data_IF_477019537170
#
_entry.id   IF_477019537170
#
_cell.length_a   1.000
_cell.length_b   1.000
_cell.length_c   1.000
_cell.angle_alpha   90.00
_cell.angle_beta   90.00
_cell.angle_gamma   90.00
#
_symmetry.space_group_name_H-M   'P 1'
#
loop_
_entity.id
_entity.type
_entity.pdbx_description
1 polymer ?
#
# COMPACT_ATOMS: atom_id res chain seq x y z
N UNK A 1 7.68 -18.99 9.87
CA UNK A 1 7.42 -17.52 10.71
C UNK A 1 5.57 -17.70 10.71
N UNK A 2 5.03 -18.53 9.99
CA UNK A 2 3.64 -18.20 10.43
C UNK A 2 3.01 -18.21 11.66
N UNK A 3 3.81 -18.16 12.90
CA UNK A 3 2.91 -18.82 14.47
C UNK A 3 2.41 -16.89 14.41
N UNK A 4 3.42 -15.83 13.69
CA UNK A 4 4.17 -14.63 13.98
C UNK A 4 3.66 -13.44 12.77
N UNK A 5 3.33 -13.97 11.59
CA UNK A 5 3.02 -13.54 10.90
C UNK A 5 2.46 -13.98 9.88
N UNK A 6 1.08 -13.51 9.36
CA UNK A 6 0.47 -14.09 8.10
C UNK A 6 1.34 -13.23 7.18
N UNK A 7 1.87 -14.21 5.73
CA UNK A 7 2.40 -13.78 4.70
C UNK A 7 2.41 -14.20 3.22
N UNK A 8 1.82 -13.40 2.58
CA UNK A 8 1.39 -13.76 1.14
C UNK A 8 2.70 -13.17 0.19
N UNK A 9 2.71 -14.14 -1.08
CA UNK A 9 3.67 -14.46 -1.88
C UNK A 9 3.31 -13.78 -3.14
N UNK A 10 3.88 -13.11 -3.86
CA UNK A 10 3.06 -12.55 -5.31
C UNK A 10 4.30 -13.26 -6.14
N UNK A 11 4.12 -14.23 -7.27
CA UNK A 11 4.93 -14.22 -8.27
C UNK A 11 5.11 -13.09 -9.42
N UNK A 12 5.81 -12.69 -8.97
CA UNK A 12 6.29 -11.21 -9.40
C UNK A 12 8.03 -11.12 -10.80
N UNK A 13 7.02 -11.39 -12.21
CA UNK A 13 8.27 -11.31 -13.05
C UNK A 13 8.81 -9.72 -13.50
N UNK A 14 9.72 -9.41 -12.43
CA UNK A 14 10.49 -8.17 -12.41
C UNK A 14 10.81 -7.78 -13.84
N UNK A 15 11.66 -8.55 -14.36
CA UNK A 15 12.20 -8.27 -15.52
C UNK A 15 11.44 -7.93 -16.79
N UNK A 16 10.11 -8.13 -16.42
CA UNK A 16 8.38 -8.34 -17.70
C UNK A 16 8.77 -9.25 -17.55
N UNK A 17 7.22 -10.12 -17.77
CA UNK A 17 6.88 -11.36 -18.05
C UNK A 17 7.08 -11.51 -19.95
N UNK A 18 6.79 -10.96 -20.85
CA UNK A 18 7.49 -11.17 -21.97
C UNK A 18 8.87 -10.36 -22.47
N UNK A 19 9.21 -9.53 -21.74
CA UNK A 19 10.98 -8.99 -21.85
C UNK A 19 11.60 -10.05 -21.35
N UNK A 20 12.16 -10.98 -20.88
CA UNK A 20 12.73 -11.75 -20.21
C UNK A 20 12.81 -12.97 -20.74
N UNK A 21 13.42 -13.80 -21.34
CA UNK A 21 13.19 -15.03 -21.69
C UNK A 21 12.41 -16.17 -20.66
N UNK A 22 12.51 -16.09 -19.86
CA UNK A 22 12.91 -17.41 -18.90
C UNK A 22 11.08 -16.86 -18.19
N UNK A 23 10.48 -15.47 -17.74
CA UNK A 23 9.82 -14.92 -16.97
C UNK A 23 8.72 -15.34 -16.98
N UNK A 24 8.41 -15.79 -18.22
CA UNK A 24 7.14 -16.25 -18.30
C UNK A 24 6.88 -17.30 -17.66
N UNK A 25 7.80 -18.45 -18.01
CA UNK A 25 7.53 -20.14 -17.33
C UNK A 25 8.43 -20.00 -15.77
N UNK A 26 8.93 -19.06 -15.46
CA UNK A 26 9.63 -19.13 -14.05
C UNK A 26 8.47 -18.53 -13.04
N UNK A 27 7.10 -17.74 -13.77
CA UNK A 27 6.33 -17.21 -12.91
C UNK A 27 5.35 -17.93 -12.70
N UNK A 28 5.31 -18.89 -13.82
CA UNK A 28 4.17 -20.43 -13.95
C UNK A 28 4.33 -20.61 -12.80
N UNK A 29 6.04 -21.64 -12.88
CA UNK A 29 6.55 -22.51 -12.24
C UNK A 29 6.80 -22.03 -10.57
N UNK A 30 6.49 -20.49 -10.51
CA UNK A 30 6.29 -20.03 -8.82
C UNK A 30 4.71 -20.46 -8.76
N UNK A 31 3.76 -20.45 -9.41
CA UNK A 31 2.90 -20.70 -8.88
C UNK A 31 2.70 -22.10 -8.60
N UNK A 32 3.14 -23.24 -9.76
CA UNK A 32 2.92 -24.23 -9.27
C UNK A 32 3.40 -24.49 -7.99
N UNK A 33 4.81 -24.16 -7.32
CA UNK A 33 5.35 -24.33 -6.48
C UNK A 33 4.09 -23.68 -4.84
N UNK A 34 3.02 -23.25 -5.28
CA UNK A 34 1.72 -22.79 -4.52
C UNK A 34 2.56 -21.32 -3.62
N UNK A 35 2.89 -20.53 -4.74
CA UNK A 35 2.97 -19.05 -4.97
C UNK A 35 0.89 -18.87 -4.92
N UNK A 36 0.31 -17.84 -4.56
CA UNK A 36 -0.99 -17.54 -4.22
C UNK A 36 -1.26 -16.47 -4.89
N UNK A 37 -0.57 -15.64 -5.12
CA UNK A 37 -0.75 -14.07 -6.13
C UNK A 37 -0.12 -13.62 -7.36
N UNK A 38 -0.77 -13.38 -8.49
CA UNK A 38 -0.12 -13.40 -9.82
C UNK A 38 0.24 -12.31 -9.67
N UNK A 39 1.61 -11.69 -10.07
CA UNK A 39 2.11 -10.76 -10.44
C UNK A 39 3.05 -10.09 -11.88
N UNK A 40 2.92 -9.10 -11.90
CA UNK A 40 3.02 -8.47 -13.36
C UNK A 40 4.13 -7.03 -12.87
N UNK A 41 4.21 -6.78 -14.43
CA UNK A 41 5.16 -4.94 -14.22
C UNK A 41 4.48 -4.53 -16.11
N UNK A 42 3.88 -4.47 -16.49
CA UNK A 42 3.16 -4.41 -17.67
C UNK A 42 4.21 -3.24 -18.38
N UNK A 43 4.26 -1.65 -17.62
CA UNK A 43 4.79 -0.63 -18.35
C UNK A 43 6.20 -0.66 -18.20
N UNK A 44 6.95 -2.19 -17.66
CA UNK A 44 8.31 -2.18 -18.19
C UNK A 44 8.73 -3.43 -19.11
N UNK A 45 7.27 -3.71 -19.69
CA UNK A 45 7.53 -4.55 -21.28
C UNK A 45 8.00 -3.89 -22.37
N UNK A 46 8.67 -4.31 -23.35
CA UNK A 46 9.19 -3.71 -24.37
C UNK A 46 8.03 -2.82 -25.35
N UNK A 47 6.98 -2.92 -24.95
CA UNK A 47 6.18 -2.51 -25.81
C UNK A 47 5.17 -2.31 -24.87
N UNK A 48 4.16 -1.73 -25.53
CA UNK A 48 2.45 -0.63 -24.66
C UNK A 48 1.82 -2.29 -25.27
N UNK A 49 1.96 -3.26 -26.56
CA UNK A 49 1.38 -4.13 -26.74
C UNK A 49 1.92 -5.11 -25.85
N UNK A 50 2.58 -5.92 -26.04
CA UNK A 50 3.18 -6.36 -24.53
C UNK A 50 2.94 -6.13 -23.22
N UNK A 51 2.74 -5.19 -23.23
CA UNK A 51 1.99 -4.44 -21.83
C UNK A 51 0.68 -4.68 -21.23
N UNK A 52 -0.29 -4.86 -22.59
CA UNK A 52 -1.54 -4.97 -22.18
C UNK A 52 -1.87 -6.66 -22.51
N UNK A 53 -0.93 -7.15 -23.35
CA UNK A 53 -0.66 -8.07 -23.54
C UNK A 53 -0.45 -9.41 -22.12
N UNK A 54 0.39 -9.13 -21.43
CA UNK A 54 0.92 -9.51 -20.14
C UNK A 54 -0.30 -9.40 -18.88
N UNK A 55 -0.67 -8.01 -18.89
CA UNK A 55 -2.11 -7.82 -18.13
C UNK A 55 -2.91 -9.26 -18.35
N UNK A 56 -3.61 -9.48 -19.50
CA UNK A 56 -4.33 -9.83 -20.24
C UNK A 56 -4.03 -11.68 -19.97
N UNK A 57 -3.04 -11.97 -19.99
CA UNK A 57 -2.33 -13.65 -19.87
C UNK A 57 -2.26 -13.46 -18.44
N UNK A 58 -1.47 -12.44 -17.28
CA UNK A 58 -1.62 -12.52 -16.12
C UNK A 58 -2.92 -12.83 -15.02
N UNK A 59 -3.77 -12.15 -15.76
CA UNK A 59 -5.60 -12.31 -15.09
C UNK A 59 -6.14 -13.39 -15.22
N UNK A 60 -5.77 -14.01 -16.58
CA UNK A 60 -6.42 -15.07 -17.39
C UNK A 60 -5.85 -16.35 -16.50
N UNK A 61 -4.63 -16.27 -15.88
CA UNK A 61 -4.08 -16.98 -15.21
C UNK A 61 -4.72 -17.47 -13.56
N UNK A 62 -4.71 -16.23 -13.40
CA UNK A 62 -5.28 -15.93 -11.92
C UNK A 62 -6.81 -16.53 -12.07
N UNK A 63 -7.48 -16.29 -12.91
CA UNK A 63 -8.54 -16.68 -13.36
C UNK A 63 -9.25 -18.11 -13.13
N UNK A 64 -8.33 -18.75 -13.57
CA UNK A 64 -8.08 -20.43 -14.19
C UNK A 64 -7.66 -21.02 -12.64
N UNK A 65 -6.98 -19.96 -12.07
CA UNK A 65 -6.69 -20.93 -11.31
C UNK A 65 -7.14 -20.55 -9.63
N UNK A 66 -8.34 -19.15 -9.49
CA UNK A 66 -8.75 -19.00 -8.57
C UNK A 66 -8.22 -17.75 -7.54
N UNK A 67 -6.81 -17.40 -7.99
CA UNK A 67 -5.83 -16.80 -7.24
C UNK A 67 -6.13 -15.20 -7.47
N UNK A 68 -5.68 -14.63 -6.42
CA UNK A 68 -5.39 -13.14 -6.12
C UNK A 68 -4.42 -12.67 -7.18
N UNK A 69 -4.66 -11.12 -7.69
CA UNK A 69 -3.29 -9.93 -8.97
C UNK A 69 -3.24 -9.33 -8.16
N UNK A 70 -1.75 -8.96 -7.83
CA UNK A 70 -1.43 -7.55 -7.80
C UNK A 70 -0.31 -6.95 -8.69
N UNK A 71 -0.21 -6.49 -9.47
CA UNK A 71 0.57 -6.18 -10.10
C UNK A 71 1.20 -4.42 -10.36
N UNK A 72 2.53 -4.68 -10.69
CA UNK A 72 3.38 -3.07 -10.76
C UNK A 72 2.77 -2.45 -11.67
N UNK A 73 1.82 -1.55 -11.49
CA UNK A 73 1.26 -1.38 -12.72
C UNK A 73 1.12 0.15 -12.78
N UNK A 74 1.98 0.40 -13.77
CA UNK A 74 2.38 1.90 -14.31
C UNK A 74 3.45 2.89 -13.53
N UNK A 75 4.10 2.13 -12.98
CA UNK A 75 5.10 2.68 -11.86
C UNK A 75 6.07 3.69 -12.92
N UNK A 76 5.83 4.66 -13.55
CA UNK A 76 6.53 5.64 -14.43
C UNK A 76 5.85 6.84 -14.43
N UNK A 77 6.11 7.57 -14.50
CA UNK A 77 6.26 8.97 -14.88
C UNK A 77 4.98 9.99 -16.79
N UNK A 78 5.02 8.72 -17.24
CA UNK A 78 4.52 8.61 -18.43
C UNK A 78 3.18 8.68 -18.19
N UNK A 79 2.67 9.99 -18.93
CA UNK A 79 1.17 9.81 -19.10
C UNK A 79 0.74 8.70 -20.16
N UNK A 80 1.13 8.26 -20.84
CA UNK A 80 0.97 7.12 -21.43
C UNK A 80 0.22 5.72 -20.98
N UNK A 81 1.38 5.75 -20.08
CA UNK A 81 1.29 4.17 -19.45
C UNK A 81 -0.15 4.48 -18.77
N UNK A 82 -0.69 3.36 -19.11
CA UNK A 82 -2.06 3.25 -18.60
C UNK A 82 -2.84 1.76 -18.59
N UNK A 83 -2.13 0.55 -18.33
CA UNK A 83 -2.17 -0.45 -18.49
C UNK A 83 -3.43 -0.61 -17.01
N UNK A 84 -3.25 0.33 -15.99
CA UNK A 84 -4.48 0.49 -15.19
C UNK A 84 -6.24 0.10 -15.78
N UNK A 85 -6.06 0.69 -16.68
CA UNK A 85 -7.72 0.52 -17.72
C UNK A 85 -7.64 -0.55 -18.09
N UNK A 86 -6.49 -1.39 -18.71
CA UNK A 86 -6.78 -2.99 -19.24
C UNK A 86 -6.87 -4.08 -18.14
N UNK A 87 -5.95 -3.37 -16.69
CA UNK A 87 -6.28 -4.57 -15.55
C UNK A 87 -7.54 -4.38 -14.99
N UNK A 88 -7.97 -3.45 -14.91
CA UNK A 88 -9.54 -2.92 -14.61
C UNK A 88 -10.56 -3.51 -15.50
N UNK A 89 -10.45 -3.28 -16.91
CA UNK A 89 -11.34 -4.15 -17.85
C UNK A 89 -11.20 -5.57 -17.61
N UNK A 90 -10.03 -6.77 -17.32
CA UNK A 90 -9.59 -7.71 -17.48
C UNK A 90 -10.30 -7.89 -15.56
N UNK A 91 -10.12 -7.83 -15.37
CA UNK A 91 -11.25 -7.91 -13.61
C UNK A 91 -12.27 -7.78 -13.94
N UNK A 92 -13.34 -7.06 -14.66
CA UNK A 92 -14.52 -7.28 -15.11
C UNK A 92 -14.98 -8.35 -15.56
N UNK A 93 -14.46 -8.28 -16.75
CA UNK A 93 -14.29 -9.61 -18.23
C UNK A 93 -14.41 -10.82 -17.04
N UNK A 94 -13.22 -11.02 -16.42
CA UNK A 94 -13.27 -12.57 -15.49
C UNK A 94 -13.55 -12.64 -14.20
N UNK A 95 -14.23 -11.75 -13.59
CA UNK A 95 -14.94 -12.57 -12.37
C UNK A 95 -13.91 -11.79 -11.53
N UNK A 96 -13.43 -11.01 -11.33
CA UNK A 96 -11.80 -11.23 -10.64
C UNK A 96 -12.38 -9.71 -9.39
N UNK A 97 -13.30 -9.24 -9.51
CA UNK A 97 -13.74 -8.31 -8.35
C UNK A 97 -12.93 -8.93 -7.24
N UNK A 98 -13.11 -7.56 -6.26
CA UNK A 98 -12.39 -7.63 -5.12
C UNK A 98 -10.89 -8.52 -4.92
N UNK A 99 -10.17 -9.14 -6.10
CA UNK A 99 -9.19 -9.88 -5.72
C UNK A 99 -7.96 -9.64 -6.60
N UNK A 100 -8.29 -8.21 -7.12
CA UNK A 100 -7.19 -7.28 -7.85
C UNK A 100 -6.53 -6.00 -7.02
N UNK A 101 -5.61 -6.04 -7.14
CA UNK A 101 -4.95 -4.66 -6.89
C UNK A 101 -3.97 -4.58 -7.85
N UNK A 102 -3.61 -3.00 -8.27
CA UNK A 102 -2.46 -2.37 -8.58
C UNK A 102 -1.87 -1.42 -8.00
N UNK A 103 -0.75 -1.87 -8.18
CA UNK A 103 0.32 -1.70 -6.65
C UNK A 103 0.67 -0.17 -7.68
N UNK A 104 1.27 0.66 -7.20
CA UNK A 104 1.97 1.89 -7.45
C UNK A 104 0.62 3.17 -8.20
N UNK A 105 0.31 2.89 -9.58
CA UNK A 105 -0.03 3.98 -10.42
C UNK A 105 0.41 5.36 -10.78
N UNK A 106 1.77 5.33 -10.41
CA UNK A 106 2.30 6.75 -9.89
C UNK A 106 2.27 7.50 -11.63
N UNK A 107 2.17 6.81 -12.80
CA UNK A 107 1.86 7.30 -13.86
C UNK A 107 0.56 8.04 -14.24
N UNK A 108 -0.61 8.08 -13.05
CA UNK A 108 -2.09 8.51 -12.81
C UNK A 108 -2.18 9.78 -12.64
N UNK A 109 -0.73 10.47 -12.10
CA UNK A 109 -0.43 11.66 -11.26
C UNK A 109 -0.04 12.60 -12.11
N UNK A 110 0.40 11.87 -13.41
CA UNK A 110 1.05 12.85 -14.54
C UNK A 110 -0.36 12.65 -15.88
N UNK A 111 -1.52 12.30 -16.05
CA UNK A 111 -2.12 11.56 -16.99
C UNK A 111 -3.12 12.96 -17.02
N UNK A 112 -3.42 13.11 -18.34
CA UNK A 112 -4.63 14.03 -18.45
C UNK A 112 -6.16 13.81 -17.66
N UNK A 113 -6.40 14.82 -17.09
CA UNK A 113 -7.43 15.06 -15.91
C UNK A 113 -9.30 14.28 -16.73
N UNK A 114 -9.13 14.55 -17.90
CA UNK A 114 -10.40 14.13 -18.33
C UNK A 114 -10.17 12.53 -18.90
N UNK A 115 -9.42 12.06 -18.92
CA UNK A 115 -8.62 10.67 -19.13
C UNK A 115 -8.86 10.07 -17.75
N UNK A 116 -8.35 10.89 -16.85
CA UNK A 116 -8.57 10.46 -15.56
C UNK A 116 -9.88 10.36 -15.15
N UNK A 117 -10.91 11.82 -15.50
CA UNK A 117 -12.18 11.33 -14.41
C UNK A 117 -13.56 10.27 -15.60
N UNK A 118 -12.34 9.35 -16.70
CA UNK A 118 -13.27 8.52 -16.97
C UNK A 118 -12.48 6.68 -15.89
N UNK A 119 -11.61 7.52 -15.95
CA UNK A 119 -10.82 6.09 -15.41
C UNK A 119 -10.72 5.51 -13.77
N UNK A 120 -11.16 6.26 -13.12
CA UNK A 120 -11.63 6.49 -12.09
C UNK A 120 -13.02 5.56 -11.70
N UNK A 121 -14.36 6.43 -12.12
CA UNK A 121 -15.21 5.65 -12.14
C UNK A 121 -15.27 3.89 -12.82
N UNK A 122 -14.38 3.54 -13.66
CA UNK A 122 -13.92 2.12 -14.21
C UNK A 122 -12.77 1.39 -12.99
N UNK A 123 -12.29 1.84 -12.32
CA UNK A 123 -11.49 0.80 -11.29
C UNK A 123 -12.38 1.20 -10.49
N UNK A 124 -13.54 1.73 -10.05
CA UNK A 124 -14.50 1.50 -8.54
C UNK A 124 -15.13 0.20 -9.40
N UNK A 125 -15.84 0.64 -10.67
CA UNK A 125 -16.80 -0.47 -10.66
C UNK A 125 -16.04 -1.92 -11.23
N UNK A 126 -14.95 -1.87 -11.22
CA UNK A 126 -14.48 -3.13 -11.06
C UNK A 126 -13.45 -4.07 -10.12
N UNK A 127 -14.08 -2.52 -8.63
CA UNK A 127 -13.37 -3.34 -7.53
C UNK A 127 -11.98 -3.63 -7.31
N UNK A 128 -11.24 -2.73 -8.39
CA UNK A 128 -10.05 -2.59 -7.93
C UNK A 128 -8.73 -1.87 -7.17
N UNK A 129 -8.46 -2.70 -6.23
CA UNK A 129 -7.45 -2.00 -5.11
C UNK A 129 -6.62 -1.08 -5.44
N UNK A 130 -6.25 -0.09 -4.66
CA UNK A 130 -4.61 0.26 -5.07
C UNK A 130 -3.97 1.02 -4.40
N UNK A 131 -2.53 0.33 -4.20
CA UNK A 131 -1.21 -0.10 -3.04
C UNK A 131 -0.48 1.20 -3.84
N UNK A 132 -0.54 2.56 -3.50
CA UNK A 132 0.42 3.50 -3.32
C UNK A 132 1.89 3.33 -2.75
N UNK A 133 2.86 3.74 -2.76
CA UNK A 133 4.27 3.29 -1.72
C UNK A 133 4.43 4.56 -1.83
N UNK A 134 4.21 5.70 -0.68
CA UNK A 134 4.44 7.12 -0.65
C UNK A 134 5.99 7.32 -0.12
N UNK A 135 6.82 6.77 0.54
CA UNK A 135 8.38 6.85 0.80
C UNK A 135 8.62 6.08 -0.49
N UNK A 136 8.98 5.58 -1.60
CA UNK A 136 9.57 5.01 -2.64
C UNK A 136 8.77 5.74 -3.91
N UNK A 137 7.66 6.30 -3.90
CA UNK A 137 7.16 6.79 -4.57
C UNK A 137 7.60 8.49 -5.24
N UNK A 138 7.76 9.19 -4.18
CA UNK A 138 8.45 10.55 -3.96
C UNK A 138 9.91 10.25 -4.19
N UNK A 139 10.58 8.86 -3.78
CA UNK A 139 12.09 9.24 -4.03
C UNK A 139 12.18 9.14 -5.35
N UNK A 140 11.60 8.45 -6.15
CA UNK A 140 11.98 7.96 -7.19
C UNK A 140 11.40 7.98 -8.70
N UNK A 141 10.13 8.57 -8.71
CA UNK A 141 9.15 9.55 -9.27
C UNK A 141 10.05 11.11 -9.53
N UNK A 142 9.54 11.84 -10.58
CA UNK A 142 10.04 13.16 -10.67
C UNK A 142 11.66 13.12 -11.16
N UNK A 143 12.27 11.70 -11.07
CA UNK A 143 14.00 12.26 -11.80
C UNK A 143 13.67 12.65 -12.78
N UNK A 144 13.09 11.92 -13.69
CA UNK A 144 13.14 12.86 -15.12
C UNK A 144 12.75 14.52 -15.20
N UNK A 145 12.13 15.30 -14.21
CA UNK A 145 11.92 16.18 -14.07
C UNK A 145 13.26 17.30 -14.09
N UNK A 146 13.30 18.40 -14.33
CA UNK A 146 13.97 19.56 -13.83
C UNK A 146 13.20 20.29 -12.72
N UNK A 147 12.97 21.83 -13.34
CA UNK A 147 12.01 22.44 -12.38
C UNK A 147 10.74 22.87 -13.18
N UNK A 148 9.46 22.79 -12.75
CA UNK A 148 8.79 22.62 -11.50
C UNK A 148 8.84 20.54 -11.33
N UNK A 149 8.99 20.08 -10.17
CA UNK A 149 9.59 18.59 -9.87
C UNK A 149 8.10 18.05 -9.95
N UNK A 150 7.62 17.01 -10.13
CA UNK A 150 6.10 16.73 -9.72
C UNK A 150 6.44 15.35 -8.79
N UNK A 151 5.20 15.42 -7.37
CA UNK A 151 5.34 14.30 -6.76
C UNK A 151 5.18 13.06 -7.00
N UNK A 152 4.73 12.84 -8.12
CA UNK A 152 4.54 11.41 -8.93
C UNK A 152 3.47 10.34 -7.91
N UNK A 153 3.29 10.47 -7.21
CA UNK A 153 2.44 9.47 -6.34
C UNK A 153 0.73 9.77 -7.21
N UNK A 154 0.14 8.24 -6.76
CA UNK A 154 -0.98 8.19 -7.29
C UNK A 154 -1.85 9.27 -6.72
N UNK A 155 -3.66 9.26 -7.57
CA UNK A 155 -4.86 10.16 -7.24
C UNK A 155 -5.72 9.97 -6.02
N UNK A 156 -4.67 9.60 -4.87
CA UNK A 156 -5.63 8.67 -3.70
C UNK A 156 -6.94 9.59 -3.41
N UNK A 157 -6.64 10.88 -2.87
CA UNK A 157 -8.16 11.72 -2.55
C UNK A 157 -8.98 11.58 -3.55
N UNK A 158 -8.76 11.52 -5.14
CA UNK A 158 -9.85 11.11 -5.80
C UNK A 158 -10.60 9.72 -5.91
N UNK A 159 -9.72 8.89 -5.38
CA UNK A 159 -9.63 7.17 -5.41
C UNK A 159 -10.99 7.19 -4.38
N UNK A 160 -10.22 7.69 -2.95
CA UNK A 160 -10.87 7.59 -1.95
C UNK A 160 -12.29 8.23 -1.96
N UNK A 161 -12.58 9.61 -2.82
CA UNK A 161 -14.06 10.27 -2.80
C UNK A 161 -14.94 9.29 -4.00
N UNK A 162 -14.09 8.63 -4.95
CA UNK A 162 -15.05 7.60 -5.62
C UNK A 162 -15.39 5.99 -4.59
N UNK A 163 -14.91 6.24 -3.48
CA UNK A 163 -14.76 4.38 -2.67
C UNK A 163 -14.21 3.77 -3.13
N UNK A 164 -13.07 4.20 -3.71
CA UNK A 164 -11.92 3.41 -4.49
C UNK A 164 -10.99 2.60 -3.10
N UNK A 165 -10.76 1.18 -3.05
CA UNK A 165 -10.33 0.81 -1.91
C UNK A 165 -8.52 0.96 -2.10
N UNK A 166 -8.19 1.98 -1.69
CA UNK A 166 -6.63 2.51 -1.51
C UNK A 166 -6.13 2.10 0.42
N UNK A 167 -4.94 1.76 -0.22
CA UNK A 167 -3.91 1.06 0.78
C UNK A 167 -2.64 1.44 0.82
N UNK A 168 -1.91 1.88 2.11
CA UNK A 168 -0.55 2.67 1.69
C UNK A 168 0.42 1.48 1.65
N UNK A 169 1.37 1.39 1.03
CA UNK A 169 2.30 0.44 1.15
C UNK A 169 3.80 0.61 1.70
N UNK A 170 4.84 0.30 2.28
CA UNK A 170 6.13 0.45 2.09
C UNK A 170 7.07 0.39 0.94
N UNK A 171 6.72 -0.65 0.70
CA UNK A 171 7.63 -1.36 -0.53
C UNK A 171 8.70 -1.79 0.08
N UNK A 172 9.97 -0.61 -0.10
CA UNK A 172 11.08 -1.28 -0.24
C UNK A 172 11.80 -1.05 1.25
N UNK A 173 12.46 -1.41 1.79
CA UNK A 173 13.59 -1.76 3.22
C UNK A 173 14.80 -2.26 3.15
N UNK A 174 15.67 -0.97 2.92
CA UNK A 174 17.14 -1.47 2.85
C UNK A 174 17.58 -2.23 1.44
N UNK A 175 17.40 -2.01 -0.22
CA UNK A 175 17.29 -2.91 -0.80
C UNK A 175 17.33 -1.57 -2.34
N UNK A 176 17.56 -1.94 -3.01
CA UNK A 176 18.41 -1.81 -4.78
C UNK A 176 17.73 -0.38 -5.00
N UNK A 177 16.45 -0.04 -4.66
CA UNK A 177 15.63 0.99 -4.99
C UNK A 177 15.43 2.19 -3.31
N UNK A 178 15.84 1.98 -2.21
CA UNK A 178 15.44 2.61 -1.34
C UNK A 178 16.27 2.13 -0.27
N UNK A 179 17.68 2.64 0.17
CA UNK A 179 18.60 2.23 0.69
C UNK A 179 18.08 2.68 2.50
N UNK A 180 16.97 3.64 2.87
CA UNK A 180 16.38 3.81 3.97
C UNK A 180 15.05 2.73 4.16
N UNK A 181 14.48 3.08 5.39
CA UNK A 181 13.03 2.02 5.28
C UNK A 181 13.32 1.25 7.02
N UNK A 182 12.72 1.36 7.69
CA UNK A 182 12.55 0.80 9.20
C UNK A 182 11.53 -0.22 9.34
N UNK A 183 10.06 -0.17 8.27
CA UNK A 183 9.07 -1.17 8.14
C UNK A 183 8.26 -1.02 9.13
N UNK A 184 8.29 0.68 9.30
CA UNK A 184 6.69 1.41 10.47
C UNK A 184 6.27 1.69 9.70
N UNK A 185 4.96 0.79 9.17
CA UNK A 185 3.69 1.37 8.58
C UNK A 185 3.42 2.86 9.33
N UNK A 186 3.43 3.46 10.36
CA UNK A 186 3.45 4.84 10.81
C UNK A 186 4.07 5.96 9.90
N UNK A 187 5.22 5.45 9.85
CA UNK A 187 6.49 6.40 9.14
C UNK A 187 5.91 6.17 7.48
N UNK A 188 5.27 4.98 6.76
CA UNK A 188 4.49 5.28 5.65
C UNK A 188 2.97 5.96 5.36
N UNK A 189 1.96 6.16 6.36
CA UNK A 189 1.01 6.70 6.59
C UNK A 189 1.60 8.26 6.60
N UNK A 190 2.24 8.48 7.93
CA UNK A 190 2.95 9.79 7.83
C UNK A 190 3.85 10.60 6.54
N UNK A 191 3.84 9.55 5.75
CA UNK A 191 4.47 10.68 4.47
C UNK A 191 3.57 10.21 3.66
N UNK A 192 2.48 9.46 3.19
CA UNK A 192 1.31 9.43 2.22
C UNK A 192 0.61 10.56 2.66
N UNK A 193 0.01 11.20 3.88
CA UNK A 193 -0.54 11.87 4.30
C UNK A 193 -0.29 13.43 3.72
N UNK A 194 1.22 13.35 3.54
CA UNK A 194 1.95 15.16 3.32
C UNK A 194 1.92 14.82 1.84
N UNK A 195 2.46 13.77 1.17
CA UNK A 195 2.48 13.69 -0.35
C UNK A 195 1.27 13.70 -0.95
N UNK A 196 -0.08 13.13 -0.50
CA UNK A 196 -1.24 13.57 -0.62
C UNK A 196 -1.94 14.51 -0.15
N UNK A 197 -1.80 15.58 0.49
CA UNK A 197 -2.36 16.60 1.06
C UNK A 197 -3.57 16.44 1.85
N UNK A 198 -3.67 15.08 2.76
CA UNK A 198 -5.07 14.53 3.40
C UNK A 198 -4.65 15.34 5.11
N UNK A 199 -4.25 16.35 5.05
CA UNK A 199 -4.41 17.22 6.48
C UNK A 199 -5.58 17.13 7.89
N UNK A 200 -6.65 17.26 6.85
CA UNK A 200 -7.67 16.83 8.24
C UNK A 200 -8.17 16.31 9.28
N UNK A 201 -8.10 15.99 10.65
CA UNK A 201 -8.32 14.91 10.93
C UNK A 201 -9.15 14.01 10.73
N UNK A 202 -10.16 14.05 9.76
CA UNK A 202 -10.80 12.58 8.91
C UNK A 202 -9.55 11.91 8.48
N UNK A 203 -9.31 13.21 7.33
CA UNK A 203 -8.10 12.65 6.54
C UNK A 203 -6.90 11.55 6.68
N UNK A 204 -6.41 12.70 8.45
CA UNK A 204 -5.35 12.11 8.87
C UNK A 204 -5.62 10.51 9.77
N UNK A 205 -7.00 10.39 9.97
CA UNK A 205 -7.62 9.03 10.66
C UNK A 205 -7.84 7.93 9.77
N UNK A 206 -8.58 8.27 8.39
CA UNK A 206 -8.11 7.29 7.16
C UNK A 206 -6.84 7.34 6.84
N UNK A 207 -5.68 8.04 6.63
CA UNK A 207 -4.47 7.84 6.26
C UNK A 207 -3.72 6.65 7.28
N UNK A 208 -4.31 6.49 8.72
CA UNK A 208 -3.92 5.23 9.77
C UNK A 208 -4.80 4.03 9.37
N UNK A 209 -6.03 3.99 9.03
CA UNK A 209 -7.14 2.99 8.91
C UNK A 209 -6.29 2.16 7.05
N UNK A 210 -5.56 3.25 6.69
CA UNK A 210 -5.03 2.36 5.50
C UNK A 210 -3.62 1.66 5.41
N UNK A 211 -2.83 2.08 6.69
CA UNK A 211 -2.13 0.92 7.15
C UNK A 211 -2.62 0.25 8.05
N UNK A 212 -3.93 -0.44 8.31
CA UNK A 212 -4.50 -1.33 9.18
C UNK A 212 -5.76 -2.14 8.87
N UNK A 213 -7.15 -1.71 8.73
CA UNK A 213 -8.34 -2.20 8.23
C UNK A 213 -8.18 -2.39 7.07
N UNK A 214 -7.83 -1.36 6.44
CA UNK A 214 -8.30 -1.30 4.34
C UNK A 214 -6.75 -2.51 4.03
N UNK A 215 -5.73 -2.55 4.34
CA UNK A 215 -4.91 -3.38 4.17
C UNK A 215 -5.18 -4.89 4.79
N UNK A 216 -5.81 -4.94 5.59
CA UNK A 216 -6.49 -6.21 5.80
C UNK A 216 -7.24 -6.43 5.05
N UNK A 217 -8.47 -5.68 4.78
CA UNK A 217 -9.04 -6.43 3.58
C UNK A 217 -8.81 -6.06 1.99
N UNK A 218 -7.98 -6.01 1.73
CA UNK A 218 -6.88 -5.63 0.43
C UNK A 218 -6.35 -7.32 0.40
N UNK A 219 -5.82 -7.81 1.62
CA UNK A 219 -5.36 -8.46 1.36
C UNK A 219 -6.14 -10.10 1.98
N UNK A 220 -7.51 -9.69 2.00
CA UNK A 220 -8.33 -10.80 2.28
C UNK A 220 -8.21 -11.76 4.02
N UNK A 221 -7.96 -10.44 5.14
CA UNK A 221 -7.51 -10.86 6.16
C UNK A 221 -9.19 -11.14 6.76
N UNK A 222 -10.17 -11.32 6.53
CA UNK A 222 -11.04 -11.00 7.14
C UNK A 222 -11.37 -11.75 8.70
N UNK A 223 -10.09 -12.78 9.26
CA UNK A 223 -9.79 -12.94 10.82
C UNK A 223 -9.20 -11.78 11.46
N UNK A 224 -8.91 -10.80 11.07
CA UNK A 224 -8.33 -9.46 11.57
C UNK A 224 -9.27 -8.83 11.69
N UNK A 225 -9.15 -7.68 12.67
CA UNK A 225 -9.88 -6.38 13.25
C UNK A 225 -9.99 -6.72 14.53
N UNK A 226 -10.89 -5.32 15.76
CA UNK A 226 -10.66 -5.60 16.59
C UNK A 226 -12.71 -5.63 16.87
N UNK A 227 -12.65 -7.16 17.14
CA UNK A 227 -14.03 -7.31 17.21
C UNK A 227 -14.22 -9.16 17.63
N UNK A 228 -15.68 -9.26 19.13
CA UNK A 228 -15.68 -10.58 19.30
C UNK A 228 -15.82 -11.26 18.06
N UNK A 229 -15.09 -12.60 18.30
CA UNK A 229 -14.38 -13.42 17.22
C UNK A 229 -13.66 -13.61 16.40
N UNK A 230 -12.95 -12.32 16.00
CA UNK A 230 -11.73 -12.03 15.46
C UNK A 230 -10.55 -12.63 16.43
N UNK A 231 -9.58 -12.55 15.52
CA UNK A 231 -8.12 -13.23 15.39
C UNK A 231 -7.67 -12.71 16.91
N UNK A 232 -7.28 -12.83 18.12
CA UNK A 232 -6.33 -11.92 19.26
C UNK A 232 -5.32 -11.55 18.35
N UNK A 233 -4.79 -10.47 17.56
CA UNK A 233 -3.84 -9.98 17.46
C UNK A 233 -3.97 -8.19 17.24
N UNK A 234 -3.44 -7.55 17.99
CA UNK A 234 -3.54 -6.76 18.24
C UNK A 234 -2.32 -5.25 18.33
N UNK A 235 -2.12 -4.04 18.22
CA UNK A 235 -0.75 -3.56 18.98
C UNK A 235 -1.03 -2.24 19.85
N UNK A 236 -1.07 -2.42 20.30
CA UNK A 236 -0.87 -0.91 21.93
C UNK A 236 -0.20 0.09 21.56
N UNK A 237 -0.46 1.16 20.84
CA UNK A 237 0.08 2.65 20.65
C UNK A 237 0.37 3.42 21.77
N UNK A 238 1.64 4.13 21.73
CA UNK A 238 1.43 4.76 22.76
C UNK A 238 1.00 6.31 22.16
N UNK A 239 -0.51 6.05 22.50
CA UNK A 239 -1.56 7.17 21.70
C UNK A 239 -2.80 7.27 21.99
N UNK A 240 -3.35 8.59 22.19
CA UNK A 240 -4.57 8.39 22.88
C UNK A 240 -5.75 8.05 21.16
N UNK A 241 -5.63 8.52 19.59
CA UNK A 241 -6.23 8.14 18.55
C UNK A 241 -5.36 8.40 17.68
N UNK A 242 -6.35 7.51 16.48
CA UNK A 242 -5.30 7.62 15.03
C UNK A 242 -4.55 8.67 14.70
N UNK A 243 -5.11 10.05 14.86
CA UNK A 243 -4.08 11.19 14.33
C UNK A 243 -3.28 11.62 15.49
N UNK A 244 -3.03 11.44 16.66
CA UNK A 244 -2.48 11.29 17.77
C UNK A 244 -1.16 10.29 17.15
N UNK A 245 -1.37 8.79 17.16
CA UNK A 245 -0.23 7.87 16.61
C UNK A 245 0.70 8.24 15.65
N UNK A 246 -0.17 9.02 14.18
CA UNK A 246 0.36 9.50 13.30
C UNK A 246 1.24 10.59 13.48
N UNK A 247 0.74 11.61 14.21
CA UNK A 247 1.48 12.78 14.57
C UNK A 247 2.82 12.78 15.96
N UNK A 248 2.98 11.47 16.23
CA UNK A 248 3.82 11.07 17.42
C UNK A 248 4.46 10.21 16.94
N UNK A 249 4.28 9.05 15.95
CA UNK A 249 4.36 8.30 15.11
C UNK A 249 5.13 7.11 16.49
N UNK A 250 3.70 7.24 16.97
CA UNK A 250 3.76 6.44 18.38
C UNK A 250 4.58 5.40 18.36
N UNK A 251 5.21 4.60 19.55
CA UNK A 251 5.47 3.67 20.13
C UNK A 251 4.54 2.45 20.31
N UNK A 252 4.94 1.17 19.43
CA UNK A 252 4.33 -0.25 20.23
C UNK A 252 4.73 -0.53 21.45
N UNK A 253 4.17 -0.27 22.49
CA UNK A 253 4.02 -0.85 24.05
C UNK A 253 3.59 -1.87 24.04
N UNK A 254 3.00 -3.16 23.47
CA UNK A 254 2.72 -4.29 23.40
C UNK A 254 1.84 -4.81 21.99
N UNK A 255 2.64 -5.74 21.73
CA UNK A 255 2.25 -6.46 20.42
C UNK A 255 1.81 -8.02 20.51
N UNK A 256 0.67 -8.30 20.35
CA UNK A 256 -0.04 -9.41 20.73
C UNK A 256 -0.35 -10.37 19.42
N UNK A 257 0.15 -11.28 19.04
CA UNK A 257 -0.48 -12.55 17.86
C UNK A 257 -0.48 -13.45 18.43
N UNK A 258 -2.40 -13.77 17.99
CA UNK A 258 -2.66 -15.19 18.46
C UNK A 258 -2.99 -15.45 19.79
N UNK A 259 -2.94 -14.33 20.36
CA UNK A 259 -3.44 -14.35 21.83
C UNK A 259 -2.43 -14.39 22.46
N UNK A 260 -1.34 -14.44 22.28
CA UNK A 260 0.29 -14.29 22.83
C UNK A 260 1.16 -12.93 22.43
N UNK A 261 1.24 -12.33 23.83
CA UNK A 261 2.41 -11.33 23.64
C UNK A 261 3.80 -11.75 22.80
N UNK A 262 4.32 -11.21 22.23
CA UNK A 262 5.52 -11.65 21.26
C UNK A 262 6.51 -10.24 21.45
N UNK A 263 6.15 -9.12 21.83
CA UNK A 263 7.19 -7.93 21.47
C UNK A 263 6.29 -6.68 23.05
N UNK A 264 7.27 -6.38 23.67
CA UNK A 264 6.99 -5.11 24.45
C UNK A 264 7.97 -4.19 24.51
N UNK A 265 7.48 -2.98 24.99
CA UNK A 265 8.61 -2.07 24.81
C UNK A 265 7.52 -1.45 26.25
N UNK A 266 9.13 -0.83 27.04
CA UNK A 266 8.65 0.10 28.10
C UNK A 266 8.45 1.18 27.43
N UNK A 267 7.21 1.99 27.93
CA UNK A 267 7.04 3.36 27.49
C UNK A 267 8.09 5.01 27.87
N UNK A 268 8.55 4.95 27.46
CA UNK A 268 9.59 6.45 27.18
C UNK A 268 9.36 7.58 27.51
N UNK A 269 9.56 8.46 28.13
CA UNK A 269 9.46 9.72 28.98
C UNK A 269 10.74 10.77 28.58
N UNK A 270 10.09 11.86 28.24
CA UNK A 270 11.46 12.88 27.78
C UNK A 270 11.66 13.61 29.33
N UNK A 271 13.13 13.36 29.06
CA UNK A 271 13.56 14.15 30.99
C UNK A 271 13.83 15.23 30.33
N UNK A 272 13.68 16.19 31.26
CA UNK A 272 14.24 17.62 31.24
C UNK A 272 14.47 17.96 32.09
N UNK A 273 16.21 18.66 31.71
CA UNK A 273 17.15 19.15 32.39
C UNK A 273 16.98 21.23 32.57
N UNK A 274 15.81 21.27 32.81
CA UNK A 274 15.56 22.69 32.61
C UNK A 274 14.76 23.46 34.08
N UNK A 275 15.60 24.27 34.49
CA UNK A 275 14.77 24.68 35.93
C UNK A 275 13.28 25.35 35.96
N UNK A 276 12.33 24.95 36.56
CA UNK A 276 10.85 25.38 36.75
C UNK A 276 9.94 24.51 35.45
N UNK A 277 10.55 23.72 34.76
CA UNK A 277 9.46 23.00 34.00
C UNK A 277 9.66 21.37 34.60
N UNK A 278 8.58 20.30 34.90
CA UNK A 278 8.89 19.13 34.57
C UNK A 278 9.73 18.58 34.51
N UNK A 279 9.95 17.30 35.55
CA UNK A 279 11.50 16.70 35.03
C UNK A 279 10.86 15.49 34.30
N UNK A 280 9.84 15.31 33.82
CA UNK A 280 9.58 14.49 33.00
C UNK A 280 8.24 15.06 31.86
N UNK A 281 8.21 14.87 30.71
CA UNK A 281 7.42 15.25 29.66
C UNK A 281 6.93 14.38 28.51
N UNK A 282 5.66 14.32 28.06
CA UNK A 282 5.22 13.89 27.32
C UNK A 282 4.64 14.59 26.04
N UNK A 283 4.22 14.30 24.90
CA UNK A 283 3.58 14.65 24.00
C UNK A 283 2.44 14.13 23.21
N UNK A 284 1.64 13.08 24.29
CA UNK A 284 0.51 12.35 23.64
C UNK A 284 -0.01 13.69 24.76
N UNK A 285 -1.59 13.83 24.09
CA UNK A 285 -2.43 14.38 25.07
C UNK A 285 -3.35 13.61 26.19
N UNK A 286 -3.21 14.45 27.18
CA UNK A 286 -4.33 13.87 28.08
C UNK A 286 -5.57 13.81 28.05
N UNK A 287 -6.64 12.72 28.16
CA UNK A 287 -7.72 12.31 27.70
C UNK A 287 -8.64 13.34 28.33
N UNK A 288 -9.22 13.97 27.70
CA UNK A 288 -10.68 15.26 28.53
C UNK A 288 -11.38 14.74 29.55
N UNK A 289 -10.88 13.37 30.64
CA UNK A 289 -11.62 13.23 31.62
C UNK A 289 -10.58 13.65 32.83
N UNK A 290 -9.30 14.85 32.62
CA UNK A 290 -9.18 15.27 33.50
C UNK A 290 -8.94 16.59 33.44
N UNK A 291 -9.97 17.72 33.27
CA UNK A 291 -10.22 18.93 33.82
C UNK A 291 -11.84 19.23 34.41
#
# INVERSE_FOLDING_TARGET
>A
VAPYIDLQLVAFPQDGFYRAPSARENTIRALDMGVDIVGGIPHFERTMADGTRSVTELCEIAARRGLMVDLHCDETDDPLSRHIEQLAYETQRLGLQGKVAGSHLTSMHSMDNYYVSKLLPLIAEADVSVIPNPLINIMLQGRHDTFPKRRGLTRVKEMLALGIRVGWGQDCVLDPWYSLGTADMLDVAFMGLHVAQMSSPAEMARCFDMVTNVNAAIMGLDHLGLAVGKRASLVVLDAGNPVEALRLRAERLCVIARGKVVAERTKQETRLSIDGRPVLVNRRHHSHQDQ
#
